data_IF_979962715820
#
_entry.id   IF_979962715820
#
_cell.length_a   1.000
_cell.length_b   1.000
_cell.length_c   1.000
_cell.angle_alpha   90.00
_cell.angle_beta   90.00
_cell.angle_gamma   90.00
#
_symmetry.space_group_name_H-M   'P 1'
#
loop_
_entity.id
_entity.type
_entity.pdbx_description
1 polymer ?
#
# COMPACT_ATOMS: atom_id res chain seq x y z
N UNK A 1 64.99 -30.91 3.58
CA UNK A 1 64.77 -31.81 4.08
C UNK A 1 64.80 -32.10 5.12
N UNK A 2 64.50 -32.15 6.72
CA UNK A 2 62.80 -32.58 6.68
C UNK A 2 62.18 -31.78 8.38
N UNK A 3 61.32 -30.85 7.90
CA UNK A 3 60.29 -30.38 8.86
C UNK A 3 60.02 -31.36 9.64
N UNK A 4 59.95 -31.78 10.75
CA UNK A 4 58.83 -32.91 11.95
C UNK A 4 58.01 -31.53 12.40
N UNK A 5 56.33 -31.60 12.64
CA UNK A 5 55.44 -31.33 13.57
C UNK A 5 55.91 -31.72 15.12
N UNK A 6 54.59 -30.95 16.24
CA UNK A 6 53.69 -31.77 16.65
C UNK A 6 52.61 -30.50 16.74
N UNK A 7 51.13 -30.94 16.34
CA UNK A 7 50.04 -31.63 17.50
C UNK A 7 49.66 -30.08 17.93
N UNK A 8 48.76 -30.12 17.93
CA UNK A 8 47.39 -30.30 18.50
C UNK A 8 46.67 -29.62 19.30
N UNK A 9 46.28 -28.84 19.48
CA UNK A 9 45.20 -28.24 20.68
C UNK A 9 43.52 -28.06 19.69
N UNK A 10 42.43 -28.68 20.48
CA UNK A 10 41.09 -29.12 19.83
C UNK A 10 40.08 -27.76 19.90
N UNK A 11 39.75 -28.09 18.49
CA UNK A 11 38.54 -26.72 18.43
C UNK A 11 37.62 -27.74 18.20
N UNK A 12 36.37 -27.87 19.14
CA UNK A 12 34.91 -27.74 19.32
C UNK A 12 33.91 -27.82 18.26
N UNK A 13 33.43 -27.94 17.37
CA UNK A 13 32.37 -27.57 16.59
C UNK A 13 31.13 -26.52 17.24
N UNK A 14 30.67 -25.74 16.71
CA UNK A 14 29.70 -25.97 15.67
C UNK A 14 29.31 -24.74 15.02
N UNK A 15 29.02 -24.75 13.49
CA UNK A 15 27.66 -23.68 12.42
C UNK A 15 27.98 -22.56 12.41
N UNK A 16 28.47 -22.48 11.30
CA UNK A 16 28.09 -20.85 10.56
C UNK A 16 26.67 -20.58 10.96
N UNK A 17 26.54 -18.92 11.24
CA UNK A 17 25.98 -18.44 9.81
C UNK A 17 26.01 -17.07 10.06
N UNK A 18 26.35 -16.10 9.39
CA UNK A 18 26.40 -14.77 8.72
C UNK A 18 26.05 -13.99 9.18
N UNK A 19 26.61 -12.87 10.10
CA UNK A 19 26.11 -11.53 10.53
C UNK A 19 26.72 -10.37 9.43
N UNK A 20 25.67 -10.02 8.88
CA UNK A 20 26.10 -8.34 8.46
C UNK A 20 24.78 -7.85 7.42
N UNK A 21 23.85 -6.98 7.88
CA UNK A 21 23.50 -5.95 6.90
C UNK A 21 21.93 -5.62 7.09
N UNK A 22 22.16 -4.06 7.58
CA UNK A 22 21.16 -3.10 7.31
C UNK A 22 19.36 -3.36 7.28
N UNK A 23 19.01 -3.20 7.75
CA UNK A 23 17.36 -2.72 7.14
C UNK A 23 16.46 -4.47 7.54
N UNK A 24 15.37 -4.32 8.16
CA UNK A 24 14.08 -4.69 8.19
C UNK A 24 13.24 -4.86 9.18
N UNK A 25 11.92 -4.62 9.07
CA UNK A 25 10.82 -5.11 9.33
C UNK A 25 10.17 -5.41 10.88
N UNK A 26 9.41 -4.00 11.12
CA UNK A 26 8.46 -3.86 11.73
C UNK A 26 7.24 -5.24 11.94
N UNK A 27 7.15 -5.98 12.77
CA UNK A 27 6.50 -7.10 13.27
C UNK A 27 6.81 -7.80 14.61
N UNK A 28 5.76 -7.60 15.83
CA UNK A 28 5.33 -8.35 16.63
C UNK A 28 4.98 -7.95 17.86
N UNK A 29 3.55 -7.77 18.00
CA UNK A 29 3.24 -8.13 18.67
C UNK A 29 1.68 -7.12 18.92
N UNK A 30 0.32 -7.78 19.06
CA UNK A 30 -0.44 -7.42 19.48
C UNK A 30 -1.45 -8.62 19.11
N UNK A 31 -1.71 -9.57 19.76
CA UNK A 31 -2.66 -10.80 19.67
C UNK A 31 -2.99 -10.71 21.07
N UNK A 32 -4.23 -10.44 21.70
CA UNK A 32 -5.31 -10.50 22.96
C UNK A 32 -6.12 -9.72 23.20
N UNK A 33 -7.29 -9.94 22.95
CA UNK A 33 -8.41 -9.62 23.86
C UNK A 33 -9.58 -9.05 22.86
N UNK A 34 -10.46 -10.44 22.71
CA UNK A 34 -12.20 -9.56 21.86
C UNK A 34 -11.95 -8.20 21.17
N UNK A 35 -11.87 -8.42 20.25
CA UNK A 35 -12.43 -7.08 19.35
C UNK A 35 -13.79 -7.43 18.98
N UNK A 36 -15.12 -7.32 19.45
CA UNK A 36 -15.94 -6.81 18.89
C UNK A 36 -15.95 -5.97 17.51
N UNK A 37 -15.22 -5.92 16.76
CA UNK A 37 -15.50 -5.35 15.68
C UNK A 37 -17.13 -5.16 15.67
N UNK A 38 -17.89 -4.32 15.65
CA UNK A 38 -19.10 -4.45 15.14
C UNK A 38 -19.05 -4.11 13.97
N UNK A 39 -18.93 -4.89 12.64
CA UNK A 39 -19.10 -4.98 11.43
C UNK A 39 -20.19 -4.02 11.10
N UNK A 40 -19.98 -2.31 11.39
CA UNK A 40 -20.94 -1.89 10.42
C UNK A 40 -21.25 -2.14 9.52
N UNK A 41 -22.05 -2.30 8.48
CA UNK A 41 -22.36 -2.96 7.32
C UNK A 41 -21.68 -1.53 6.51
N UNK A 42 -20.61 -1.65 6.18
CA UNK A 42 -19.57 -0.59 5.90
C UNK A 42 -20.24 -0.50 3.59
N UNK A 43 -20.60 0.56 3.59
CA UNK A 43 -21.06 0.72 2.22
C UNK A 43 -19.64 1.29 1.92
N UNK A 44 -19.14 0.49 1.15
CA UNK A 44 -17.88 1.59 0.35
C UNK A 44 -18.00 1.88 -0.88
N UNK A 45 -19.55 2.17 -0.97
CA UNK A 45 -19.91 2.96 -2.67
C UNK A 45 -19.45 4.46 -2.50
N UNK A 46 -18.82 4.60 -3.59
CA UNK A 46 -18.49 6.25 -3.67
C UNK A 46 -19.54 6.77 -4.07
N UNK A 47 -19.50 8.17 -2.48
CA UNK A 47 -20.41 9.33 -2.82
C UNK A 47 -19.92 10.34 -3.74
N UNK A 48 -18.96 10.81 -3.04
CA UNK A 48 -18.10 12.13 -3.63
C UNK A 48 -16.75 11.80 -3.91
N UNK A 49 -16.43 12.46 -5.18
CA UNK A 49 -14.76 12.94 -5.36
C UNK A 49 -14.65 14.19 -5.82
N UNK A 50 -13.29 14.73 -4.42
CA UNK A 50 -13.04 16.05 -4.66
C UNK A 50 -11.20 15.55 -4.70
N UNK A 51 -10.63 16.72 -6.09
CA UNK A 51 -9.23 16.44 -5.38
C UNK A 51 -8.60 17.95 -5.72
N UNK A 52 -7.70 18.19 -4.69
CA UNK A 52 -7.01 19.62 -4.37
C UNK A 52 -5.82 19.20 -4.88
N UNK A 53 -4.70 20.28 -4.93
CA UNK A 53 -3.78 20.18 -5.30
C UNK A 53 -2.82 19.24 -5.41
N UNK A 54 -2.87 18.39 -4.19
CA UNK A 54 -2.27 17.42 -3.45
C UNK A 54 -2.80 15.82 -3.18
N UNK A 55 -3.60 16.35 -2.97
CA UNK A 55 -4.73 14.87 -2.79
C UNK A 55 -6.10 14.82 -3.67
N UNK A 56 -5.93 13.54 -3.83
CA UNK A 56 -7.53 13.15 -3.92
C UNK A 56 -8.32 12.96 -2.92
N UNK A 57 -9.28 13.13 -2.68
CA UNK A 57 -10.40 12.69 -1.63
C UNK A 57 -11.95 12.49 -1.70
N UNK A 58 -11.92 10.93 -1.37
CA UNK A 58 -13.15 10.56 -1.88
C UNK A 58 -14.18 10.14 -0.38
N UNK A 59 -15.38 10.43 -0.86
CA UNK A 59 -16.47 10.29 0.41
C UNK A 59 -16.96 8.98 0.16
N UNK A 60 -17.34 8.26 0.91
CA UNK A 60 -18.11 7.28 1.09
C UNK A 60 -19.49 7.12 1.28
N UNK A 61 -20.44 6.26 1.01
CA UNK A 61 -21.94 6.42 1.53
C UNK A 61 -21.87 5.90 2.97
N UNK A 62 -20.58 5.42 3.83
CA UNK A 62 -20.97 4.79 5.26
C UNK A 62 -20.25 5.71 5.85
N UNK A 63 -20.48 6.79 5.23
CA UNK A 63 -19.76 8.60 5.74
C UNK A 63 -18.09 8.53 6.35
N UNK A 64 -17.50 7.51 5.99
CA UNK A 64 -16.05 8.16 5.58
C UNK A 64 -15.40 8.78 4.50
N UNK A 65 -14.18 9.71 4.51
CA UNK A 65 -14.14 10.49 3.84
C UNK A 65 -12.40 9.63 3.80
N UNK A 66 -11.79 8.95 2.49
CA UNK A 66 -11.03 8.53 2.53
C UNK A 66 -10.00 9.84 1.94
N UNK A 67 -8.73 10.19 2.24
CA UNK A 67 -7.62 11.02 1.96
C UNK A 67 -6.37 10.52 1.29
N UNK A 68 -5.63 10.93 -0.07
CA UNK A 68 -4.82 10.06 0.07
C UNK A 68 -3.73 10.95 -0.94
N UNK A 69 -2.44 10.98 -1.39
CA UNK A 69 -1.52 12.22 -1.90
C UNK A 69 -2.19 11.74 -3.49
N UNK A 70 -2.41 12.55 -4.18
CA UNK A 70 -2.31 12.36 -5.85
C UNK A 70 -1.03 12.06 -6.62
N UNK A 71 -0.01 12.35 -6.18
CA UNK A 71 1.19 11.94 -6.12
C UNK A 71 0.97 10.50 -6.56
N UNK A 72 0.52 9.60 -6.07
CA UNK A 72 0.23 8.07 -6.37
C UNK A 72 -0.53 7.41 -7.47
N UNK A 73 -0.68 8.70 -8.02
CA UNK A 73 -1.44 8.62 -9.00
C UNK A 73 -1.24 9.48 -10.39
N UNK A 74 0.31 8.85 -10.58
CA UNK A 74 0.55 10.14 -11.96
C UNK A 74 0.04 10.35 -12.84
N UNK A 75 -1.03 9.78 -13.44
CA UNK A 75 -1.94 10.25 -14.77
C UNK A 75 -3.05 11.40 -14.10
N UNK A 76 -3.59 11.03 -13.10
CA UNK A 76 -4.73 12.14 -12.22
C UNK A 76 -3.27 13.01 -11.79
N UNK A 77 -2.37 13.71 -11.37
CA UNK A 77 -1.63 14.27 -11.14
C UNK A 77 -0.97 15.13 -12.08
N UNK A 78 -1.23 14.53 -13.34
CA UNK A 78 -0.90 15.34 -14.29
C UNK A 78 -1.92 15.87 -15.44
N UNK A 79 -3.23 15.50 -15.01
CA UNK A 79 -4.25 15.93 -15.30
C UNK A 79 -4.88 17.28 -15.07
N UNK A 80 -5.42 18.12 -15.61
CA UNK A 80 -6.11 19.39 -15.74
C UNK A 80 -7.03 19.23 -14.56
N UNK A 81 -7.48 20.43 -13.95
CA UNK A 81 -8.40 20.70 -12.56
C UNK A 81 -9.64 20.30 -13.25
N UNK A 82 -10.01 20.81 -14.44
CA UNK A 82 -11.42 20.56 -15.61
C UNK A 82 -11.64 18.89 -15.79
N UNK A 83 -10.32 18.49 -16.35
CA UNK A 83 -10.19 16.84 -16.21
C UNK A 83 -10.38 15.80 -14.82
N UNK A 84 -10.06 16.32 -13.88
CA UNK A 84 -10.02 15.63 -12.56
C UNK A 84 -11.54 15.79 -11.67
N UNK A 85 -12.02 16.85 -11.96
CA UNK A 85 -13.59 17.06 -11.56
C UNK A 85 -14.66 16.21 -12.54
N UNK A 86 -13.89 16.01 -13.74
CA UNK A 86 -15.06 14.94 -14.57
C UNK A 86 -14.78 13.83 -14.26
N UNK A 87 -15.97 12.51 -13.48
CA UNK A 87 -15.21 11.45 -12.96
C UNK A 87 -16.82 10.81 -12.70
N UNK A 88 -17.08 9.22 -13.13
CA UNK A 88 -18.22 8.52 -13.07
C UNK A 88 -17.85 7.47 -12.13
N UNK A 89 -19.07 6.72 -11.74
CA UNK A 89 -18.79 5.89 -10.93
C UNK A 89 -19.20 4.18 -11.43
N UNK A 90 -17.88 3.36 -11.11
CA UNK A 90 -17.76 2.77 -11.84
C UNK A 90 -18.44 1.14 -11.00
N UNK A 91 -18.22 -0.02 -11.47
CA UNK A 91 -18.26 -1.09 -10.92
C UNK A 91 -19.30 -1.17 -9.64
N UNK A 92 -20.05 -0.22 -10.04
CA UNK A 92 -22.02 -0.85 -9.00
C UNK A 92 -21.23 0.29 -8.13
N UNK A 93 -20.81 0.98 -8.31
CA UNK A 93 -20.36 2.22 -7.48
C UNK A 93 -19.03 2.16 -6.41
N UNK A 94 -18.07 1.11 -6.47
CA UNK A 94 -17.46 0.42 -5.70
C UNK A 94 -15.66 1.00 -6.81
N UNK A 95 -15.81 2.04 -8.21
CA UNK A 95 -15.07 2.31 -9.00
C UNK A 95 -15.36 3.47 -9.24
N UNK A 96 -14.46 4.68 -9.45
CA UNK A 96 -14.02 5.90 -10.03
C UNK A 96 -13.57 6.12 -11.07
N UNK A 97 -13.75 6.11 -12.43
CA UNK A 97 -13.49 6.12 -13.51
C UNK A 97 -13.14 7.57 -14.09
N UNK A 98 -12.32 7.63 -14.63
CA UNK A 98 -11.90 9.16 -15.19
C UNK A 98 -11.98 8.97 -17.06
N UNK A 99 -13.00 9.56 -17.42
CA UNK A 99 -13.18 9.17 -18.97
C UNK A 99 -12.49 9.94 -19.85
N UNK A 100 -11.89 10.95 -19.70
CA UNK A 100 -10.51 11.98 -20.14
C UNK A 100 -9.41 11.94 -19.82
N UNK A 101 -9.16 11.21 -19.07
CA UNK A 101 -7.63 10.87 -18.06
C UNK A 101 -7.32 9.00 -18.60
N UNK A 102 -8.48 8.18 -18.83
CA UNK A 102 -8.79 7.20 -19.29
C UNK A 102 -8.19 6.09 -17.99
N UNK A 103 -8.29 6.95 -16.28
CA UNK A 103 -8.37 6.18 -15.10
C UNK A 103 -8.94 5.65 -14.59
N UNK A 104 -8.47 4.56 -13.78
CA UNK A 104 -10.03 3.54 -13.06
C UNK A 104 -9.56 3.57 -11.63
N UNK A 105 -9.64 3.94 -10.73
CA UNK A 105 -9.74 3.55 -9.37
C UNK A 105 -10.74 2.88 -8.30
N UNK A 106 -10.05 1.93 -7.51
CA UNK A 106 -11.22 0.96 -6.95
C UNK A 106 -11.39 1.80 -5.30
N UNK A 107 -12.56 1.29 -4.71
CA UNK A 107 -12.61 2.08 -3.16
C UNK A 107 -12.12 1.40 -2.69
N UNK A 108 -11.70 -0.18 -2.80
CA UNK A 108 -10.80 -1.18 -1.84
C UNK A 108 -9.35 -0.95 -2.33
N UNK A 109 -8.86 -0.42 -3.58
CA UNK A 109 -7.38 -0.16 -3.38
C UNK A 109 -7.20 1.32 -2.42
N UNK A 110 -8.33 2.35 -2.72
CA UNK A 110 -8.08 3.15 -1.92
C UNK A 110 -8.10 2.95 0.05
N UNK A 111 -8.89 2.06 0.27
CA UNK A 111 -8.78 1.43 1.71
C UNK A 111 -7.80 1.05 1.82
N UNK A 112 -7.15 0.08 0.97
CA UNK A 112 -5.81 -0.77 0.62
C UNK A 112 -4.74 0.39 1.43
N UNK A 113 -4.45 2.00 1.08
CA UNK A 113 -3.70 2.43 0.81
C UNK A 113 -2.72 1.98 -0.48
N UNK A 114 -3.36 1.07 -1.44
CA UNK A 114 -2.34 0.85 -2.70
C UNK A 114 -2.19 2.01 -3.37
N UNK A 115 -0.87 2.16 -3.90
CA UNK A 115 -0.62 3.09 -4.92
C UNK A 115 -1.39 2.31 -6.47
N UNK A 116 -1.46 3.13 -7.36
CA UNK A 116 -2.14 2.54 -8.51
C UNK A 116 -0.92 2.19 -8.91
N UNK A 117 -1.55 0.73 -9.69
CA UNK A 117 0.05 -0.19 -10.36
C UNK A 117 0.71 0.37 -11.47
N UNK A 118 2.17 1.22 -11.81
CA UNK A 118 2.61 1.72 -12.58
C UNK A 118 2.43 0.58 -13.71
N UNK A 119 1.88 0.84 -15.01
CA UNK A 119 1.77 0.38 -15.98
C UNK A 119 3.34 -0.66 -16.41
N UNK A 120 3.56 -1.60 -16.10
CA UNK A 120 4.93 -1.76 -16.97
C UNK A 120 4.67 -1.59 -18.71
N UNK A 121 5.77 -1.40 -19.06
CA UNK A 121 6.46 -0.81 -20.30
C UNK A 121 6.59 -1.43 -21.31
#
# INVERSE_FOLDING_TARGET
MPWKSPRAAGFARTRLVASSRWLTRIARSCWRRGVNISAKVTDERVLDVRCDDASLIVDLMDGRTISVPLAWYPRLLHATPAQRAVWEKAGAGHGIHWPEIDEDLSTEGLLRGAPAPAKAA
#
